data_IF_360758300779
#
_entry.id   IF_360758300779
#
_cell.length_a   1.000
_cell.length_b   1.000
_cell.length_c   1.000
_cell.angle_alpha   90.00
_cell.angle_beta   90.00
_cell.angle_gamma   90.00
#
_symmetry.space_group_name_H-M   'P 1'
#
loop_
_entity.id
_entity.type
_entity.pdbx_description
1 polymer ?
#
# COMPACT_ATOMS: atom_id res chain seq x y z
N UNK A 1 4.54 10.75 -1.79
CA UNK A 1 3.34 11.27 -1.27
C UNK A 1 2.56 10.06 -1.17
N UNK A 2 1.88 9.51 -0.07
CA UNK A 2 0.91 8.49 -0.24
C UNK A 2 -0.12 8.49 -1.14
N UNK A 3 -0.34 7.39 -1.80
CA UNK A 3 -1.58 7.22 -2.52
C UNK A 3 -2.59 7.68 -1.60
N UNK A 4 -3.20 8.99 -1.26
CA UNK A 4 -3.83 9.83 -0.30
C UNK A 4 -5.41 9.52 -0.96
N UNK A 5 -6.50 10.02 -0.01
CA UNK A 5 -7.91 10.08 -0.59
C UNK A 5 -7.88 10.95 -1.73
N UNK A 6 -6.98 12.18 -2.24
CA UNK A 6 -7.29 12.58 -3.85
C UNK A 6 -6.69 11.54 -4.60
N UNK A 7 -5.70 11.08 -4.48
CA UNK A 7 -5.24 10.04 -5.26
C UNK A 7 -6.01 9.18 -5.56
N UNK A 8 -6.65 8.64 -4.21
CA UNK A 8 -7.82 7.86 -4.78
C UNK A 8 -9.19 8.15 -5.14
N UNK A 9 -9.49 9.14 -5.08
CA UNK A 9 -10.68 9.89 -5.50
C UNK A 9 -10.75 10.18 -7.02
N UNK A 10 -9.54 10.79 -7.74
CA UNK A 10 -8.88 10.40 -9.12
C UNK A 10 -9.17 9.49 -9.96
N UNK A 11 -8.25 8.19 -9.07
CA UNK A 11 -8.12 6.68 -9.50
C UNK A 11 -9.02 6.17 -9.79
N UNK A 12 -10.59 6.46 -8.74
CA UNK A 12 -11.72 5.92 -8.85
C UNK A 12 -12.54 6.58 -9.40
N UNK A 13 -12.31 7.90 -9.99
CA UNK A 13 -13.26 8.77 -11.10
C UNK A 13 -13.36 7.98 -12.61
N UNK A 14 -11.70 8.29 -12.72
CA UNK A 14 -11.33 7.39 -13.73
C UNK A 14 -11.26 5.75 -14.03
N UNK A 15 -11.41 5.38 -13.02
CA UNK A 15 -12.01 3.89 -12.90
C UNK A 15 -13.17 3.82 -13.80
N UNK A 16 -14.31 4.70 -12.60
CA UNK A 16 -15.31 4.42 -13.09
C UNK A 16 -16.05 5.13 -14.56
N UNK A 17 -15.46 6.13 -14.91
CA UNK A 17 -15.76 6.50 -16.43
C UNK A 17 -15.42 5.71 -16.76
N UNK A 18 -14.47 5.10 -16.98
CA UNK A 18 -14.02 3.76 -18.01
C UNK A 18 -14.14 2.16 -18.31
N UNK A 19 -14.84 2.14 -17.25
CA UNK A 19 -15.17 -0.03 -17.15
C UNK A 19 -16.58 0.21 -16.29
N UNK A 20 -17.35 1.20 -15.82
CA UNK A 20 -18.62 1.31 -15.32
C UNK A 20 -19.56 0.33 -16.79
N UNK A 21 -20.20 -0.19 -16.39
CA UNK A 21 -21.01 -1.41 -17.90
C UNK A 21 -20.33 -2.49 -18.32
N UNK A 22 -18.70 -2.29 -18.53
CA UNK A 22 -17.90 -3.24 -18.72
C UNK A 22 -18.02 -4.75 -18.14
N UNK A 23 -17.61 -5.53 -18.95
CA UNK A 23 -17.80 -7.18 -18.74
C UNK A 23 -16.35 -7.97 -18.12
N UNK A 24 -15.64 -8.46 -17.32
CA UNK A 24 -14.84 -8.52 -16.53
C UNK A 24 -14.09 -9.78 -17.79
N UNK A 25 -13.20 -9.76 -18.30
CA UNK A 25 -12.80 -10.46 -19.66
C UNK A 25 -11.81 -11.78 -19.08
N UNK A 26 -10.73 -11.23 -18.28
CA UNK A 26 -9.96 -11.56 -17.98
C UNK A 26 -9.10 -11.72 -16.46
N UNK A 27 -8.72 -12.64 -15.48
CA UNK A 27 -7.87 -12.03 -14.19
C UNK A 27 -6.76 -13.35 -13.53
N UNK A 28 -6.16 -12.04 -13.44
CA UNK A 28 -4.61 -12.68 -13.07
C UNK A 28 -4.08 -11.87 -12.06
N UNK A 29 -3.06 -12.62 -11.32
CA UNK A 29 -2.27 -12.59 -9.99
C UNK A 29 -0.81 -12.85 -10.34
N UNK A 30 -0.14 -11.77 -10.50
CA UNK A 30 1.39 -12.14 -11.70
C UNK A 30 2.27 -11.95 -9.99
N UNK A 31 1.64 -10.97 -8.84
CA UNK A 31 2.68 -11.15 -7.93
C UNK A 31 1.58 -11.95 -6.92
N UNK A 32 1.90 -12.80 -5.51
CA UNK A 32 1.23 -12.95 -4.10
C UNK A 32 0.23 -11.04 -3.73
N UNK A 33 0.69 -10.11 -4.09
CA UNK A 33 -0.08 -9.03 -3.40
C UNK A 33 -0.90 -8.22 -4.86
N UNK A 34 -0.76 -8.30 -6.09
CA UNK A 34 -1.49 -7.82 -7.23
C UNK A 34 -2.07 -8.74 -7.84
N UNK A 35 -3.25 -8.09 -8.19
CA UNK A 35 -4.01 -8.77 -9.18
C UNK A 35 -4.65 -7.83 -10.52
N UNK A 36 -4.64 -8.51 -11.18
CA UNK A 36 -4.45 -7.80 -12.88
C UNK A 36 -5.99 -7.84 -13.35
N UNK A 37 -7.15 -7.12 -13.62
CA UNK A 37 -8.21 -7.49 -14.68
C UNK A 37 -8.60 -6.68 -15.63
N UNK A 38 -8.89 -7.47 -16.32
CA UNK A 38 -9.21 -6.63 -18.02
C UNK A 38 -10.68 -7.27 -18.40
N UNK A 39 -11.05 -5.90 -19.37
CA UNK A 39 -12.41 -6.05 -19.22
C UNK A 39 -12.72 -6.13 -20.84
N UNK A 40 -13.76 -6.02 -21.60
CA UNK A 40 -14.17 -6.00 -22.55
C UNK A 40 -15.11 -4.97 -22.43
N UNK A 41 -15.07 -3.99 -23.59
CA UNK A 41 -15.89 -3.42 -23.67
C UNK A 41 -15.27 -1.48 -23.90
N UNK A 42 -13.83 -1.62 -24.50
CA UNK A 42 -13.15 -0.20 -24.84
C UNK A 42 -12.17 -0.22 -24.22
N UNK A 43 -12.00 0.01 -22.95
CA UNK A 43 -10.64 0.11 -21.98
C UNK A 43 -10.17 -1.14 -22.46
N UNK A 44 -8.61 -1.00 -23.20
CA UNK A 44 -7.46 -1.91 -23.72
C UNK A 44 -6.31 -2.02 -22.21
N UNK A 45 -6.24 -0.99 -21.26
CA UNK A 45 -5.24 -1.19 -20.36
C UNK A 45 -5.74 -2.52 -19.55
N UNK A 46 -5.56 -3.28 -18.55
CA UNK A 46 -5.64 -4.16 -17.58
C UNK A 46 -5.88 -3.17 -16.29
N UNK A 47 -6.48 -3.09 -15.18
CA UNK A 47 -6.56 -2.25 -13.92
C UNK A 47 -5.88 -3.41 -13.12
N UNK A 48 -5.04 -2.48 -12.58
CA UNK A 48 -3.70 -2.84 -11.44
C UNK A 48 -4.54 -2.81 -10.07
N UNK A 49 -4.72 -3.88 -9.12
CA UNK A 49 -4.92 -3.50 -7.81
C UNK A 49 -4.15 -4.26 -6.89
N UNK A 50 -3.38 -3.15 -6.62
CA UNK A 50 -1.87 -3.40 -5.81
C UNK A 50 -1.76 -3.39 -4.21
N UNK A 51 -2.14 -4.51 -3.46
CA UNK A 51 -1.88 -4.32 -1.57
C UNK A 51 -0.47 -4.30 -1.86
N UNK A 52 0.62 -4.39 -2.44
CA UNK A 52 2.19 -4.44 -2.28
C UNK A 52 2.36 -3.40 -0.95
N UNK A 53 2.99 -3.82 0.07
CA UNK A 53 3.32 -2.56 0.84
C UNK A 53 4.29 -1.66 0.96
N UNK A 54 4.92 -1.46 -0.04
CA UNK A 54 5.74 -0.42 -0.85
C UNK A 54 5.31 0.44 -1.92
N UNK A 55 4.20 -0.04 -2.88
CA UNK A 55 3.91 0.67 -3.44
C UNK A 55 2.17 -0.07 -3.86
N UNK A 56 1.17 0.62 -2.94
CA UNK A 56 0.30 -0.01 -2.49
C UNK A 56 -1.14 0.83 -3.81
N UNK A 57 -1.78 0.68 -4.24
CA UNK A 57 -2.42 1.72 -5.57
C UNK A 57 -3.19 0.83 -6.51
N UNK A 58 -3.92 1.06 -7.32
CA UNK A 58 -4.93 1.66 -7.99
C UNK A 58 -5.27 1.86 -9.08
N UNK A 59 -5.00 1.47 -10.53
CA UNK A 59 -4.69 2.04 -11.66
C UNK A 59 -4.78 1.45 -12.72
N UNK A 60 -5.36 1.86 -14.28
CA UNK A 60 -5.03 0.93 -15.41
C UNK A 60 -3.92 1.16 -15.46
N UNK A 61 -2.64 0.18 -15.84
CA UNK A 61 -1.77 0.21 -16.29
C UNK A 61 -1.24 -0.12 -17.63
N UNK A 62 0.06 0.51 -18.81
CA UNK A 62 0.65 -0.11 -19.51
C UNK A 62 1.78 -1.66 -19.50
N UNK A 63 2.07 -1.96 -18.00
CA UNK A 63 3.21 -2.77 -17.80
C UNK A 63 2.47 -3.90 -18.14
N UNK A 64 3.27 -5.12 -18.84
CA UNK A 64 3.05 -6.62 -19.16
C UNK A 64 3.71 -7.11 -17.76
N UNK A 65 2.71 -7.83 -17.47
CA UNK A 65 3.06 -8.49 -16.49
C UNK A 65 3.44 -10.17 -16.86
N UNK A 66 4.32 -11.33 -16.38
CA UNK A 66 4.73 -12.39 -16.18
C UNK A 66 3.95 -13.02 -15.45
N UNK A 67 2.92 -13.38 -16.05
CA UNK A 67 1.85 -14.35 -15.44
C UNK A 67 2.50 -15.46 -14.36
N UNK A 68 2.02 -16.04 -12.98
CA UNK A 68 2.64 -17.53 -12.80
C UNK A 68 2.02 -18.32 -13.65
N UNK A 69 2.79 -19.60 -13.96
CA UNK A 69 2.63 -21.20 -14.68
C UNK A 69 1.08 -21.52 -13.76
N UNK A 70 1.15 -21.38 -12.64
CA UNK A 70 0.07 -22.00 -11.50
C UNK A 70 -0.51 -20.68 -11.06
N UNK A 71 -1.42 -20.07 -11.57
CA UNK A 71 -2.27 -19.02 -10.43
C UNK A 71 -2.51 -19.46 -8.80
N UNK A 72 -2.58 -18.35 -7.85
CA UNK A 72 -2.50 -18.88 -6.70
C UNK A 72 -4.65 -18.76 -6.49
N UNK A 73 -4.48 -19.53 -5.31
CA UNK A 73 -5.69 -19.44 -5.17
C UNK A 73 -6.79 -18.80 -4.82
N UNK A 74 -6.44 -17.44 -4.43
CA UNK A 74 -7.18 -16.25 -4.76
C UNK A 74 -7.81 -15.70 -5.91
N UNK A 75 -6.67 -15.97 -6.99
CA UNK A 75 -6.78 -15.87 -8.42
C UNK A 75 -7.61 -16.79 -9.06
N UNK A 76 -7.50 -17.76 -8.56
CA UNK A 76 -8.76 -18.93 -9.40
C UNK A 76 -10.43 -18.49 -8.20
N UNK A 77 -10.81 -18.26 -7.12
CA UNK A 77 -11.68 -17.75 -6.36
C UNK A 77 -12.39 -16.61 -7.23
N UNK A 78 -11.25 -15.36 -7.73
CA UNK A 78 -11.75 -14.42 -8.61
C UNK A 78 -12.18 -14.69 -9.99
N UNK A 79 -11.91 -15.58 -10.57
CA UNK A 79 -12.51 -16.31 -11.96
C UNK A 79 -13.44 -16.75 -11.33
N UNK A 80 -13.91 -17.68 -10.97
CA UNK A 80 -14.69 -18.74 -10.45
C UNK A 80 -15.97 -17.54 -10.04
N UNK A 81 -15.93 -16.23 -9.36
CA UNK A 81 -16.71 -15.56 -9.09
C UNK A 81 -17.26 -13.82 -9.93
N UNK A 82 -15.97 -13.61 -10.76
CA UNK A 82 -15.87 -12.04 -11.61
C UNK A 82 -15.84 -12.61 -13.00
N UNK A 83 -15.69 -13.88 -13.64
CA UNK A 83 -15.06 -14.04 -14.98
C UNK A 83 -16.22 -13.68 -16.00
N UNK A 84 -16.58 -12.92 -16.82
CA UNK A 84 -18.03 -12.57 -17.10
C UNK A 84 -19.12 -12.04 -16.41
N UNK A 85 -18.47 -11.26 -15.52
CA UNK A 85 -19.39 -10.52 -14.48
C UNK A 85 -19.27 -9.30 -14.77
N UNK A 86 -20.50 -8.42 -15.07
CA UNK A 86 -20.27 -6.96 -15.44
C UNK A 86 -19.92 -6.20 -14.30
N UNK A 87 -19.11 -4.75 -14.24
CA UNK A 87 -19.24 -3.99 -13.07
C UNK A 87 -20.52 -2.84 -13.28
N UNK A 88 -21.21 -2.58 -12.17
CA UNK A 88 -22.51 -1.90 -12.26
C UNK A 88 -21.76 -0.20 -11.57
N UNK A 89 -21.41 -0.49 -10.42
CA UNK A 89 -20.40 0.90 -9.86
C UNK A 89 -19.17 0.95 -9.65
N UNK A 90 -18.69 1.89 -9.52
CA UNK A 90 -16.68 2.23 -9.04
C UNK A 90 -17.07 3.24 -8.04
N UNK A 91 -16.74 3.29 -6.86
CA UNK A 91 -17.05 4.42 -5.89
C UNK A 91 -15.83 4.09 -4.74
N UNK A 92 -15.44 5.41 -4.63
CA UNK A 92 -14.33 5.98 -3.24
C UNK A 92 -15.57 5.71 -2.28
N UNK A 93 -14.93 5.07 -0.93
CA UNK A 93 -15.34 5.00 0.39
C UNK A 93 -15.30 6.37 1.26
N UNK A 94 -16.58 7.02 1.40
CA UNK A 94 -16.03 7.82 2.83
C UNK A 94 -14.85 8.87 2.37
N UNK A 95 -14.24 9.26 1.01
CA UNK A 95 -12.97 9.68 0.66
C UNK A 95 -11.51 9.05 1.67
N UNK A 96 -12.10 8.08 1.88
CA UNK A 96 -10.93 7.46 1.72
C UNK A 96 -10.24 6.58 1.29
N UNK A 97 -8.96 6.00 1.38
CA UNK A 97 -8.26 5.92 0.76
C UNK A 97 -8.73 3.64 0.48
N UNK A 98 -10.41 3.78 -0.01
CA UNK A 98 -11.24 2.25 -0.31
C UNK A 98 -11.69 2.95 -1.73
N UNK A 99 -11.17 1.78 -2.51
CA UNK A 99 -12.41 2.00 -3.75
C UNK A 99 -13.18 0.47 -3.78
N UNK A 100 -14.33 0.86 -3.98
CA UNK A 100 -15.32 -0.70 -3.88
C UNK A 100 -15.52 -0.37 -5.75
N UNK A 101 -15.27 -1.97 -6.13
CA UNK A 101 -16.47 -2.47 -7.67
C UNK A 101 -17.28 -2.76 -7.15
N UNK A 102 -18.66 -2.61 -7.15
CA UNK A 102 -19.90 -3.20 -7.26
C UNK A 102 -20.04 -4.28 -8.51
N UNK A 103 -19.91 -5.91 -8.57
CA UNK A 103 -20.11 -6.31 -9.91
C UNK A 103 -21.26 -7.67 -9.55
N UNK A 104 -21.98 -7.51 -10.68
CA UNK A 104 -23.21 -8.51 -10.93
C UNK A 104 -22.65 -9.25 -11.72
N UNK A 105 -22.82 -11.33 -11.16
CA UNK A 105 -22.18 -12.13 -12.05
C UNK A 105 -23.44 -13.35 -12.23
N UNK A 106 -23.37 -14.06 -12.58
CA UNK A 106 -23.93 -15.49 -12.29
C UNK A 106 -23.23 -16.60 -12.10
N UNK A 107 -23.87 -17.33 -11.61
CA UNK A 107 -23.28 -18.29 -10.91
C UNK A 107 -23.60 -19.86 -11.42
N UNK A 108 -22.82 -20.71 -11.37
CA UNK A 108 -23.01 -22.30 -12.23
C UNK A 108 -24.49 -22.33 -12.47
N UNK A 109 -25.43 -21.65 -11.53
CA UNK A 109 -26.63 -22.54 -11.41
C UNK A 109 -27.74 -21.33 -11.98
N UNK A 110 -26.99 -20.30 -12.69
CA UNK A 110 -27.79 -19.41 -13.21
C UNK A 110 -28.00 -18.20 -12.63
N UNK A 111 -27.88 -18.66 -11.52
CA UNK A 111 -28.41 -17.27 -9.71
C UNK A 111 -27.38 -16.16 -10.00
N UNK A 112 -27.99 -14.61 -10.13
CA UNK A 112 -27.62 -13.85 -10.01
C UNK A 112 -26.67 -13.14 -8.41
N UNK A 113 -25.71 -12.84 -8.99
CA UNK A 113 -24.55 -12.57 -7.82
C UNK A 113 -24.32 -11.50 -7.56
N UNK A 114 -24.49 -10.29 -6.48
CA UNK A 114 -23.84 -9.09 -6.25
C UNK A 114 -22.72 -9.11 -5.59
N UNK A 115 -22.17 -8.59 -5.95
CA UNK A 115 -20.42 -8.95 -5.35
C UNK A 115 -19.81 -7.65 -5.00
N UNK A 116 -18.88 -7.27 -3.87
CA UNK A 116 -18.18 -6.36 -3.91
C UNK A 116 -16.44 -6.67 -3.86
N UNK A 117 -15.90 -6.44 -4.95
CA UNK A 117 -14.35 -6.18 -4.73
C UNK A 117 -13.99 -4.63 -4.07
N UNK A 118 -13.41 -4.75 -3.39
CA UNK A 118 -12.37 -3.69 -2.19
C UNK A 118 -11.14 -3.65 -2.28
N UNK A 119 -10.88 -2.83 -2.42
CA UNK A 119 -9.32 -2.09 -2.59
C UNK A 119 -9.05 -1.36 -1.60
N UNK A 120 -8.07 -1.44 -0.69
CA UNK A 120 -7.51 -0.99 0.77
C UNK A 120 -6.27 -0.75 0.23
N UNK A 121 -6.37 0.81 0.04
CA UNK A 121 -5.27 1.26 0.15
C UNK A 121 -4.18 2.09 1.09
N UNK A 122 -3.74 0.84 1.88
CA UNK A 122 -3.18 1.19 3.75
C UNK A 122 -2.19 0.74 3.96
N UNK A 123 -0.94 1.37 2.76
CA UNK A 123 0.37 0.16 3.33
C UNK A 123 0.75 -0.65 3.50
N UNK A 124 1.08 -1.02 4.14
CA UNK A 124 1.09 -2.84 4.92
C UNK A 124 -0.14 -2.86 4.96
N UNK A 125 -1.13 -2.37 5.46
CA UNK A 125 -2.47 -3.13 5.80
C UNK A 125 -3.07 -3.62 4.61
N UNK A 126 -2.66 -2.76 3.13
CA UNK A 126 -3.74 -2.61 1.90
C UNK A 126 -3.96 -4.04 1.74
N UNK A 127 -5.15 -4.45 1.29
CA UNK A 127 -5.73 -5.39 0.73
C UNK A 127 -6.84 -5.69 -0.45
N UNK A 128 -6.89 -6.68 -0.86
CA UNK A 128 -8.34 -6.92 -2.11
C UNK A 128 -8.80 -7.93 -1.37
N UNK A 129 -10.18 -7.17 -1.24
CA UNK A 129 -10.78 -8.18 -0.57
C UNK A 129 -12.66 -8.51 -1.53
N UNK A 130 -12.77 -10.11 -1.72
CA UNK A 130 -13.96 -9.86 -2.25
C UNK A 130 -15.22 -10.35 -1.63
N UNK A 131 -15.67 -9.67 -1.60
CA UNK A 131 -17.41 -10.31 -0.56
C UNK A 131 -18.77 -10.13 -1.07
N UNK A 132 -19.51 -10.89 -0.88
CA UNK A 132 -21.00 -11.25 -1.28
C UNK A 132 -21.83 -10.17 -0.44
N UNK A 133 -22.87 -9.49 -1.23
CA UNK A 133 -23.08 -8.02 -1.14
C UNK A 133 -24.33 -8.51 -0.22
N UNK A 134 -25.57 -9.75 -0.55
CA UNK A 134 -26.19 -10.43 -0.21
C UNK A 134 -26.15 -10.64 1.64
N UNK A 135 -25.24 -11.22 1.67
CA UNK A 135 -24.85 -11.74 2.98
C UNK A 135 -23.75 -11.38 3.84
N UNK A 136 -22.94 -10.43 2.88
CA UNK A 136 -21.87 -9.52 3.73
C UNK A 136 -20.71 -10.04 4.20
N UNK A 137 -20.67 -11.06 3.61
CA UNK A 137 -19.74 -12.32 3.99
C UNK A 137 -18.29 -12.24 2.86
N UNK A 138 -17.34 -11.96 3.94
CA UNK A 138 -15.93 -12.54 2.71
C UNK A 138 -16.05 -13.59 1.94
N UNK A 139 -15.71 -14.03 0.20
CA UNK A 139 -15.52 -14.78 -0.09
C UNK A 139 -14.22 -15.21 0.25
N UNK A 140 -12.98 -14.23 -0.25
CA UNK A 140 -12.16 -14.47 -0.04
C UNK A 140 -10.71 -13.45 -0.11
N UNK A 141 -9.77 -13.28 0.33
CA UNK A 141 -8.77 -11.62 0.10
C UNK A 141 -7.34 -12.10 -0.44
N UNK A 142 -6.67 -10.76 -0.78
CA UNK A 142 -5.32 -11.41 -0.94
C UNK A 142 -4.56 -11.32 0.15
N UNK A 143 -5.11 -10.66 1.53
CA UNK A 143 -4.13 -11.26 2.84
C UNK A 143 -5.51 -11.23 3.80
N UNK A 144 -4.95 -12.78 4.33
CA UNK A 144 -5.44 -13.22 5.52
C UNK A 144 -5.36 -12.25 6.68
N UNK A 145 -6.25 -12.30 7.79
CA UNK A 145 -5.42 -11.80 9.11
C UNK A 145 -6.72 -12.29 9.45
N UNK A 146 -5.77 -13.01 10.65
CA UNK A 146 -6.53 -13.88 11.99
C UNK A 146 -6.74 -12.86 13.17
N UNK A 147 -7.41 -13.14 13.79
CA UNK A 147 -7.92 -12.86 15.29
C UNK A 147 -6.53 -12.53 16.01
N UNK A 148 -5.21 -13.00 15.99
CA UNK A 148 -4.25 -13.22 16.30
C UNK A 148 -3.33 -12.36 15.93
N UNK A 149 -3.65 -11.96 14.77
CA UNK A 149 -2.42 -10.58 13.70
C UNK A 149 -3.17 -9.53 13.88
N UNK A 150 -4.32 -9.36 14.04
CA UNK A 150 -5.50 -7.99 14.60
C UNK A 150 -6.31 -8.15 15.51
N UNK A 151 -6.71 -7.50 16.29
CA UNK A 151 -7.70 -7.30 17.49
C UNK A 151 -8.58 -6.44 17.11
N UNK A 152 -8.42 -5.45 15.45
CA UNK A 152 -9.05 -4.31 15.05
C UNK A 152 -10.29 -4.78 14.30
N UNK A 153 -9.96 -5.64 13.37
CA UNK A 153 -10.38 -6.91 12.31
C UNK A 153 -10.28 -8.00 12.08
N UNK A 154 -11.15 -9.00 11.45
CA UNK A 154 -10.70 -10.22 10.97
C UNK A 154 -10.78 -10.34 9.37
N UNK A 155 -10.15 -10.60 8.49
CA UNK A 155 -10.20 -10.63 7.05
C UNK A 155 -10.62 -12.19 6.89
N UNK A 156 -11.08 -13.02 6.73
CA UNK A 156 -10.70 -14.42 6.37
C UNK A 156 -12.43 -14.52 5.93
N UNK A 157 -12.32 -15.70 4.69
CA UNK A 157 -13.32 -16.23 4.11
C UNK A 157 -14.40 -16.57 4.87
N UNK A 158 -16.28 -16.30 4.74
CA UNK A 158 -17.34 -16.62 5.63
C UNK A 158 -17.36 -16.15 6.62
N UNK A 159 -16.52 -15.21 7.20
CA UNK A 159 -16.57 -14.17 7.82
C UNK A 159 -17.25 -12.88 7.60
N UNK A 160 -17.86 -11.75 8.35
CA UNK A 160 -18.44 -10.88 7.63
C UNK A 160 -17.50 -9.64 7.40
N UNK A 161 -17.55 -8.66 6.59
CA UNK A 161 -16.92 -7.80 5.87
C UNK A 161 -17.02 -6.63 6.71
N UNK A 162 -16.20 -5.86 7.15
CA UNK A 162 -16.28 -4.29 7.75
C UNK A 162 -15.27 -3.77 6.64
N UNK A 163 -15.65 -2.80 6.39
CA UNK A 163 -14.47 -1.53 6.25
C UNK A 163 -13.46 -1.31 7.32
N UNK A 164 -11.95 -1.00 6.75
CA UNK A 164 -11.33 -0.54 7.76
C UNK A 164 -11.71 0.41 9.03
N UNK A 165 -11.43 0.75 9.78
CA UNK A 165 -12.11 1.63 10.72
C UNK A 165 -11.66 3.15 10.62
N UNK A 166 -12.29 4.01 10.38
CA UNK A 166 -12.07 5.39 10.00
C UNK A 166 -12.69 6.13 10.67
N UNK A 167 -12.11 6.91 11.85
CA UNK A 167 -12.23 7.99 13.22
C UNK A 167 -12.78 9.50 12.28
N UNK A 168 -12.18 9.61 11.36
CA UNK A 168 -11.77 10.87 10.67
C UNK A 168 -12.99 10.96 9.75
N UNK A 169 -13.26 12.48 10.15
CA UNK A 169 -14.95 12.83 8.65
C UNK A 169 -14.55 13.25 7.50
N UNK A 170 -15.56 12.99 6.53
CA UNK A 170 -15.34 13.18 5.76
C UNK A 170 -15.52 14.31 5.46
N UNK A 171 -14.75 14.64 4.25
CA UNK A 171 -14.88 16.21 3.99
C UNK A 171 -15.44 17.17 3.48
N UNK A 172 -16.48 16.46 2.58
CA UNK A 172 -17.45 16.59 2.13
C UNK A 172 -18.95 16.30 2.57
N UNK A 173 -19.07 15.81 3.89
CA UNK A 173 -19.80 15.05 4.13
C UNK A 173 -19.96 15.14 6.15
N UNK A 174 -19.88 16.17 6.52
CA UNK A 174 -19.88 16.35 8.36
C UNK A 174 -19.97 17.51 8.43
N UNK A 175 -20.46 17.44 9.75
CA UNK A 175 -20.87 18.72 10.68
C UNK A 175 -19.80 19.83 10.93
N UNK A 176 -19.82 20.66 10.76
CA UNK A 176 -18.92 21.74 10.84
C UNK A 176 -18.33 22.10 12.71
N UNK A 177 -19.43 22.21 13.48
CA UNK A 177 -19.23 22.16 14.62
C UNK A 177 -18.17 20.82 15.24
N UNK A 178 -18.64 20.07 14.94
CA UNK A 178 -17.93 18.71 15.24
C UNK A 178 -16.31 18.48 14.40
N UNK A 179 -15.93 19.41 13.23
CA UNK A 179 -14.69 19.20 13.11
C UNK A 179 -14.01 20.45 13.32
N UNK A 180 -14.68 21.46 14.24
CA UNK A 180 -14.30 22.70 14.97
C UNK A 180 -13.50 22.07 15.97
N UNK A 181 -14.58 21.78 16.68
CA UNK A 181 -14.42 20.88 18.26
C UNK A 181 -13.41 19.92 17.99
N UNK A 182 -12.63 19.22 17.17
CA UNK A 182 -11.74 17.90 16.90
C UNK A 182 -10.35 18.70 16.45
N UNK A 183 -10.58 19.80 15.40
CA UNK A 183 -9.76 20.65 15.47
C UNK A 183 -9.07 21.53 16.92
N UNK A 184 -9.95 21.90 17.05
CA UNK A 184 -9.23 23.05 18.52
C UNK A 184 -9.14 21.83 19.92
N UNK A 185 -9.56 20.51 19.51
CA UNK A 185 -8.59 19.59 20.90
C UNK A 185 -6.97 19.56 20.82
N UNK A 186 -6.57 19.99 19.58
CA UNK A 186 -5.31 20.16 19.27
C UNK A 186 -4.55 21.12 19.20
N UNK A 187 -5.05 21.83 19.81
CA UNK A 187 -4.26 23.43 20.31
C UNK A 187 -2.96 23.26 20.24
N UNK A 188 -2.49 22.34 20.40
CA UNK A 188 -0.65 22.42 20.51
C UNK A 188 -0.19 21.95 18.97
N UNK A 189 -0.81 21.63 17.58
CA UNK A 189 -0.59 21.15 17.01
C UNK A 189 -0.78 22.07 16.31
N UNK A 190 0.51 22.17 15.08
CA UNK A 190 0.30 22.97 13.75
C UNK A 190 -1.05 22.69 13.11
N UNK A 191 -1.75 24.02 12.47
CA UNK A 191 -2.44 23.90 11.78
C UNK A 191 -2.82 22.61 10.64
N UNK A 192 -1.62 22.48 10.00
CA UNK A 192 -1.60 21.82 9.24
C UNK A 192 -2.02 19.87 9.67
N UNK A 193 -1.55 19.79 10.56
CA UNK A 193 -1.65 18.09 11.57
C UNK A 193 -3.17 18.07 12.43
N UNK A 194 -3.62 19.08 12.52
CA UNK A 194 -5.03 19.39 12.90
C UNK A 194 -5.91 18.87 11.38
N UNK A 195 -5.54 19.53 10.60
CA UNK A 195 -6.29 19.47 9.49
C UNK A 195 -6.67 17.92 9.02
N UNK A 196 -5.12 17.19 8.75
CA UNK A 196 -4.55 16.38 8.33
C UNK A 196 -5.28 15.37 8.99
N UNK A 197 -5.94 15.46 10.87
CA UNK A 197 -5.77 14.57 11.48
C UNK A 197 -7.18 14.48 11.90
N UNK A 198 -8.12 15.72 11.71
CA UNK A 198 -9.43 15.62 11.50
C UNK A 198 -10.35 15.22 10.11
N UNK A 199 -9.27 15.24 9.07
CA UNK A 199 -10.17 14.63 7.80
C UNK A 199 -9.98 13.37 7.19
N UNK A 200 -10.97 12.26 6.76
CA UNK A 200 -10.17 11.43 5.94
C UNK A 200 -9.74 11.32 4.82
N UNK A 201 -8.36 10.81 4.13
CA UNK A 201 -8.15 10.52 2.94
C UNK A 201 -6.94 12.28 3.07
N UNK A 202 -6.93 13.04 3.59
CA UNK A 202 -6.02 14.05 3.54
C UNK A 202 -4.98 14.23 4.07
N UNK A 203 -3.76 13.72 2.88
CA UNK A 203 -2.13 13.94 3.21
C UNK A 203 -2.06 15.19 3.69
N UNK A 204 -0.68 14.82 5.07
CA UNK A 204 0.16 16.52 5.10
C UNK A 204 0.68 16.98 4.20
N UNK A 205 0.56 16.24 3.07
CA UNK A 205 1.44 17.14 1.82
C UNK A 205 0.57 17.93 0.70
N UNK A 206 -0.67 17.43 1.13
CA UNK A 206 -1.34 18.20 0.38
C UNK A 206 -1.63 19.49 1.19
N UNK A 207 -2.13 19.41 2.51
CA UNK A 207 -2.45 20.35 3.69
C UNK A 207 -1.18 21.42 3.37
N UNK A 208 -0.20 20.76 3.62
CA UNK A 208 1.10 21.71 2.96
C UNK A 208 1.25 22.62 2.06
N UNK A 209 0.56 22.00 0.71
CA UNK A 209 0.07 23.10 -0.25
C UNK A 209 -1.19 23.92 -0.28
N UNK A 210 -1.77 23.78 0.52
CA UNK A 210 -2.76 24.87 1.16
C UNK A 210 -2.33 25.68 1.65
N UNK A 211 -1.13 25.37 2.87
CA UNK A 211 -0.40 25.99 3.44
C UNK A 211 0.16 27.20 3.32
N UNK A 212 0.60 26.66 2.07
CA UNK A 212 1.80 27.20 1.10
C UNK A 212 1.18 29.00 0.42
N UNK A 213 0.17 28.17 -0.05
CA UNK A 213 -1.05 29.03 -1.19
C UNK A 213 -1.83 30.15 0.20
N UNK A 214 -2.03 29.55 1.20
CA UNK A 214 -2.72 30.19 2.51
C UNK A 214 -2.05 30.91 3.64
N UNK A 215 -0.48 31.45 3.40
CA UNK A 215 0.25 31.53 4.66
C UNK A 215 -0.12 31.92 5.60
N UNK A 216 -1.38 32.70 5.61
CA UNK A 216 -1.97 33.38 7.10
C UNK A 216 -2.36 32.31 8.28
N UNK A 217 -2.89 31.18 7.46
CA UNK A 217 -3.31 29.84 8.32
C UNK A 217 -2.05 29.01 8.76
N UNK A 218 -0.98 29.21 8.42
CA UNK A 218 0.14 28.28 8.45
C UNK A 218 0.87 28.68 10.56
N UNK A 219 0.30 28.40 11.33
CA UNK A 219 0.16 28.75 12.91
C UNK A 219 -0.06 27.58 13.45
N UNK A 220 -0.27 27.74 14.82
CA UNK A 220 -0.39 26.70 16.22
C UNK A 220 -1.92 26.93 16.06
N UNK A 221 -2.91 25.92 15.98
CA UNK A 221 -4.28 26.06 16.61
C UNK A 221 -4.33 26.77 17.64
N UNK A 222 -3.75 26.56 18.66
CA UNK A 222 -3.55 27.42 20.25
C UNK A 222 -3.95 29.29 19.54
N UNK A 223 -3.20 29.34 18.71
CA UNK A 223 -2.78 31.25 17.77
C UNK A 223 -3.73 31.63 16.65
N UNK A 224 -5.04 30.69 16.63
CA UNK A 224 -6.09 30.93 15.57
C UNK A 224 -7.46 31.28 16.39
N UNK A 225 -8.03 32.30 16.10
CA UNK A 225 -9.47 32.84 16.38
C UNK A 225 -10.52 32.16 15.74
N UNK A 226 -12.01 32.39 16.63
CA UNK A 226 -12.51 31.89 16.06
C UNK A 226 -13.14 32.00 14.48
N UNK A 227 -12.69 33.49 14.54
CA UNK A 227 -12.83 33.82 12.93
C UNK A 227 -11.45 33.47 11.90
N UNK A 228 -10.58 32.96 12.54
CA UNK A 228 -9.53 32.11 11.78
C UNK A 228 -9.74 31.34 11.02
N UNK A 229 -10.61 30.19 11.96
CA UNK A 229 -11.36 29.02 11.88
C UNK A 229 -12.31 28.83 11.00
N UNK A 230 -13.54 30.00 11.26
CA UNK A 230 -14.46 30.54 10.19
C UNK A 230 -14.14 30.21 8.69
N UNK A 231 -12.77 31.23 8.28
CA UNK A 231 -12.45 31.17 7.10
C UNK A 231 -11.49 30.07 6.50
N UNK A 232 -10.30 29.82 6.87
CA UNK A 232 -9.95 28.29 6.67
C UNK A 232 -10.58 27.37 5.93
N UNK A 233 -11.58 26.65 7.10
CA UNK A 233 -12.53 26.02 7.02
C UNK A 233 -13.29 26.01 5.48
N UNK A 234 -13.55 26.59 4.98
CA UNK A 234 -14.52 27.01 3.85
C UNK A 234 -13.62 27.42 2.67
N UNK A 235 -12.00 27.98 2.90
CA UNK A 235 -11.15 27.67 2.33
C UNK A 235 -10.20 26.72 1.61
N UNK A 236 -10.36 25.88 2.65
CA UNK A 236 -9.38 24.37 2.74
C UNK A 236 -10.55 23.66 1.85
N UNK A 237 -12.34 23.27 2.16
CA UNK A 237 -13.00 23.10 1.18
C UNK A 237 -12.68 23.40 -0.16
N UNK A 238 -12.78 24.68 -0.52
CA UNK A 238 -12.76 25.18 -1.82
C UNK A 238 -11.52 24.77 -2.60
N UNK A 239 -10.30 24.47 -1.65
CA UNK A 239 -8.80 24.22 -2.39
C UNK A 239 -9.03 22.77 -2.55
N UNK A 240 -9.40 21.87 -1.58
CA UNK A 240 -9.74 20.50 -1.66
C UNK A 240 -10.88 20.28 -3.13
N UNK A 241 -11.59 20.76 -3.53
CA UNK A 241 -13.20 21.21 -4.06
C UNK A 241 -12.32 21.08 -5.63
N UNK A 242 -11.19 22.31 -6.31
CA UNK A 242 -10.77 22.80 -7.02
C UNK A 242 -9.48 21.74 -7.05
N UNK A 243 -8.68 20.77 -6.14
CA UNK A 243 -8.26 19.53 -6.57
C UNK A 243 -8.67 18.39 -6.45
N UNK A 244 -9.97 17.85 -6.15
CA UNK A 244 -10.66 17.13 -7.39
C UNK A 244 -11.24 16.90 -8.16
N UNK A 245 -11.29 18.29 -8.70
CA UNK A 245 -12.47 18.38 -9.84
C UNK A 245 -11.19 18.93 -11.07
N UNK A 246 -9.45 18.62 -10.65
CA UNK A 246 -8.71 18.38 -11.47
C UNK A 246 -8.93 17.66 -12.35
N UNK A 247 -8.20 17.82 -14.01
CA UNK A 247 -8.34 16.75 -15.05
C UNK A 247 -6.64 16.61 -15.26
N UNK A 248 -5.64 17.10 -14.77
CA UNK A 248 -4.38 17.22 -14.70
C UNK A 248 -3.73 16.48 -13.42
N UNK A 249 -2.45 15.36 -13.80
CA UNK A 249 -1.68 15.14 -12.80
C UNK A 249 -0.38 15.65 -12.58
N UNK A 250 0.22 15.53 -11.82
CA UNK A 250 1.77 15.87 -12.08
C UNK A 250 2.72 15.01 -11.28
N UNK A 251 4.19 15.04 -12.13
CA UNK A 251 5.28 14.46 -10.90
C UNK A 251 6.33 15.14 -10.93
N UNK A 252 6.70 15.14 -10.29
CA UNK A 252 7.79 16.16 -9.51
C UNK A 252 9.35 15.87 -9.26
N UNK A 253 10.19 16.01 -10.15
CA UNK A 253 11.61 15.49 -10.17
C UNK A 253 12.42 16.85 -9.97
N UNK A 254 13.47 16.22 -9.16
CA UNK A 254 14.57 17.05 -8.58
C UNK A 254 15.17 17.50 -9.60
N UNK A 255 16.96 18.60 -9.23
CA UNK A 255 17.29 19.27 -9.88
C UNK A 255 18.48 18.17 -10.65
N UNK A 256 18.15 16.63 -10.21
CA UNK A 256 19.10 15.66 -10.60
C UNK A 256 18.14 14.68 -12.11
N UNK A 257 17.43 15.04 -11.90
CA UNK A 257 16.33 14.32 -12.86
C UNK A 257 15.54 12.74 -11.74
N UNK A 258 15.89 13.01 -10.31
CA UNK A 258 15.22 11.92 -9.65
C UNK A 258 13.57 12.29 -9.33
N UNK A 259 13.08 11.56 -9.75
CA UNK A 259 11.46 11.41 -9.05
C UNK A 259 11.21 11.23 -7.50
N UNK A 260 11.10 12.73 -7.67
CA UNK A 260 10.44 13.11 -5.77
C UNK A 260 9.16 12.50 -5.29
N UNK A 261 8.06 12.97 -6.19
CA UNK A 261 6.64 12.54 -5.99
C UNK A 261 5.68 12.81 -6.80
N UNK A 262 4.45 12.83 -7.15
CA UNK A 262 3.57 12.57 -7.87
C UNK A 262 2.41 13.61 -6.99
N UNK A 263 1.64 13.67 -7.29
CA UNK A 263 -0.19 14.77 -7.29
C UNK A 263 -1.41 14.32 -7.99
N UNK A 264 -2.20 14.62 -7.91
CA UNK A 264 -3.49 14.53 -8.27
C UNK A 264 -3.84 16.13 -8.39
N UNK A 265 -3.80 17.10 -8.82
CA UNK A 265 -3.39 18.76 -9.19
C UNK A 265 -1.84 19.22 -8.51
N UNK A 266 -1.91 20.50 -8.92
CA UNK A 266 -0.67 21.54 -8.84
C UNK A 266 -0.69 21.37 -6.86
N UNK A 267 1.16 21.12 -7.19
CA UNK A 267 1.00 21.27 -5.56
C UNK A 267 2.02 22.57 -5.42
N UNK A 268 2.03 23.76 -5.24
CA UNK A 268 2.80 25.19 -4.89
C UNK A 268 3.93 24.83 -4.46
N UNK A 269 4.24 23.92 -2.95
CA UNK A 269 5.40 24.56 -2.42
C UNK A 269 6.34 23.33 -2.94
N UNK A 270 5.95 22.76 -4.44
CA UNK A 270 7.61 22.08 -5.30
C UNK A 270 8.12 22.98 -5.86
N UNK A 271 7.46 24.22 -5.79
CA UNK A 271 8.66 25.34 -6.71
C UNK A 271 9.21 25.01 -7.70
N UNK A 272 10.88 24.89 -7.42
CA UNK A 272 11.45 24.78 -7.80
C UNK A 272 12.10 23.30 -8.88
N UNK A 273 11.39 22.51 -8.40
CA UNK A 273 11.01 21.18 -8.87
C UNK A 273 10.53 20.81 -10.40
N UNK A 274 11.32 19.84 -11.11
CA UNK A 274 10.48 19.89 -12.51
C UNK A 274 9.26 19.42 -12.83
N UNK A 275 8.14 19.58 -13.54
CA UNK A 275 6.79 19.66 -13.33
C UNK A 275 6.74 19.04 -14.24
N UNK A 276 6.53 17.25 -14.41
CA UNK A 276 5.61 16.66 -15.60
C UNK A 276 4.54 16.92 -15.47
N UNK A 277 3.53 17.14 -16.62
CA UNK A 277 1.96 16.79 -16.60
C UNK A 277 1.78 16.01 -17.63
N UNK A 278 0.07 15.14 -16.79
CA UNK A 278 -0.28 14.13 -17.42
C UNK A 278 -1.78 14.31 -17.10
N UNK A 279 -2.58 13.80 -18.62
CA UNK A 279 -3.95 13.91 -18.54
C UNK A 279 -4.92 12.86 -18.35
N UNK A 280 -3.96 12.07 -17.96
CA UNK A 280 -4.16 10.71 -16.88
C UNK A 280 -3.99 10.44 -15.75
N UNK A 281 -4.38 10.00 -14.46
CA UNK A 281 -3.68 9.67 -12.93
C UNK A 281 -2.88 8.45 -13.37
N UNK A 282 -3.49 7.63 -13.94
CA UNK A 282 -2.96 6.25 -14.54
C UNK A 282 -1.98 6.35 -14.51
N UNK A 283 -1.74 7.14 -16.22
CA UNK A 283 -0.31 7.02 -16.76
C UNK A 283 0.23 7.93 -15.83
N UNK A 284 0.65 9.03 -15.04
CA UNK A 284 1.39 9.76 -13.94
C UNK A 284 1.68 8.63 -12.91
N UNK A 285 0.70 7.93 -12.26
CA UNK A 285 1.31 7.01 -11.32
C UNK A 285 1.98 5.58 -12.55
N UNK A 286 1.65 5.45 -13.15
CA UNK A 286 2.37 4.21 -13.69
C UNK A 286 4.36 4.19 -14.10
N UNK A 287 3.83 5.83 -14.56
CA UNK A 287 5.05 6.03 -14.80
C UNK A 287 6.09 6.63 -13.77
N UNK A 288 5.84 7.09 -12.46
CA UNK A 288 6.17 7.06 -10.89
C UNK A 288 6.36 5.94 -10.62
N UNK A 289 5.91 4.69 -10.24
CA UNK A 289 5.76 3.46 -9.90
C UNK A 289 6.62 2.60 -10.91
N UNK A 290 6.59 2.50 -12.14
CA UNK A 290 7.93 2.05 -12.44
C UNK A 290 9.10 2.16 -12.23
N UNK A 291 9.66 3.21 -12.71
CA UNK A 291 11.02 3.91 -12.18
C UNK A 291 10.97 3.63 -11.14
N UNK A 292 10.39 4.08 -9.58
CA UNK A 292 10.79 3.66 -8.40
C UNK A 292 10.56 2.18 -7.72
N UNK A 293 9.83 1.14 -8.66
CA UNK A 293 9.88 -0.10 -8.21
C UNK A 293 11.18 -0.82 -8.92
N UNK A 294 11.47 -0.29 -9.78
CA UNK A 294 12.89 -0.65 -10.52
C UNK A 294 14.19 -0.48 -9.56
N UNK A 295 14.34 0.78 -8.94
CA UNK A 295 15.21 1.35 -7.61
C UNK A 295 14.60 0.59 -6.73
N UNK A 296 13.81 0.18 -6.31
CA UNK A 296 13.16 -0.51 -4.61
C UNK A 296 13.43 -2.03 -4.35
N UNK A 297 13.21 -2.62 -5.83
CA UNK A 297 13.32 -4.14 -6.26
C UNK A 297 15.11 -3.89 -5.73
N UNK A 298 15.82 -3.29 -6.59
CA UNK A 298 16.99 -3.53 -6.69
C UNK A 298 18.02 -3.08 -5.21
N UNK A 299 17.12 -2.21 -4.23
CA UNK A 299 17.83 -2.30 -3.26
C UNK A 299 17.27 -3.39 -2.27
N UNK A 300 16.43 -3.45 -2.34
CA UNK A 300 15.80 -5.21 -1.81
C UNK A 300 16.32 -6.31 -1.61
N UNK A 301 16.92 -6.44 -3.45
CA UNK A 301 17.51 -7.92 -3.69
C UNK A 301 18.97 -7.10 -3.02
N UNK A 302 19.59 -6.10 -3.24
CA UNK A 302 20.65 -5.45 -2.60
C UNK A 302 20.53 -6.18 -0.68
N UNK A 303 19.86 -5.45 -0.52
CA UNK A 303 19.28 -5.95 1.35
C UNK A 303 19.56 -7.43 1.56
N UNK A 304 18.71 -8.17 0.99
CA UNK A 304 17.98 -9.85 0.55
C UNK A 304 19.97 -9.97 0.79
N UNK A 305 21.13 -9.90 -0.13
CA UNK A 305 22.07 -10.25 -0.86
C UNK A 305 23.04 -10.29 0.81
N UNK A 306 23.31 -8.87 0.77
CA UNK A 306 23.93 -8.63 2.23
C UNK A 306 23.46 -9.27 3.78
N UNK A 307 22.18 -9.35 3.74
CA UNK A 307 21.49 -10.64 4.93
C UNK A 307 22.31 -11.85 5.13
N UNK A 308 21.98 -12.00 3.35
CA UNK A 308 22.74 -13.56 3.66
C UNK A 308 24.12 -13.67 3.54
N UNK A 309 24.89 -12.62 3.41
CA UNK A 309 26.01 -12.83 2.87
C UNK A 309 26.57 -12.56 4.60
N UNK A 310 25.87 -11.52 5.41
CA UNK A 310 26.61 -11.96 6.68
C UNK A 310 26.24 -13.09 7.67
N UNK A 311 25.15 -13.38 6.89
CA UNK A 311 24.17 -14.73 8.08
C UNK A 311 25.50 -16.10 7.68
N UNK A 312 25.90 -16.05 6.41
CA UNK A 312 27.32 -16.88 5.81
C UNK A 312 28.66 -16.80 6.44
N UNK A 313 28.77 -15.24 6.77
CA UNK A 313 29.96 -14.87 7.33
C UNK A 313 30.21 -15.58 8.55
N UNK A 314 28.92 -14.68 9.13
CA UNK A 314 28.95 -15.16 10.61
C UNK A 314 29.17 -16.83 11.10
N UNK A 315 28.90 -18.06 10.19
CA UNK A 315 28.64 -19.57 10.14
C UNK A 315 30.17 -19.28 9.87
N UNK A 316 30.88 -19.01 8.81
CA UNK A 316 31.94 -19.48 8.72
C UNK A 316 32.50 -18.87 9.47
N UNK A 317 32.54 -17.66 10.04
CA UNK A 317 33.55 -17.24 11.66
C UNK A 317 33.25 -17.86 12.77
N UNK A 318 32.17 -18.65 13.27
CA UNK A 318 31.88 -19.80 14.23
C UNK A 318 32.70 -20.93 14.36
N UNK A 319 32.94 -21.37 12.41
CA UNK A 319 33.58 -22.23 12.31
C UNK A 319 34.53 -22.35 12.58
N UNK A 320 35.46 -21.39 12.23
CA UNK A 320 36.88 -21.04 12.33
C UNK A 320 37.31 -20.84 13.59
N UNK A 321 36.70 -20.67 14.56
CA UNK A 321 36.67 -20.20 15.97
C UNK A 321 36.63 -21.74 16.51
N UNK A 322 35.74 -22.54 16.37
CA UNK A 322 35.87 -23.96 16.44
C UNK A 322 37.31 -24.79 16.37
N UNK A 323 37.46 -24.34 14.98
CA UNK A 323 38.53 -25.15 14.36
C UNK A 323 40.02 -24.49 15.23
N UNK A 324 40.54 -23.76 15.35
CA UNK A 324 41.27 -23.02 15.99
C UNK A 324 41.59 -23.13 17.66
N UNK A 325 40.64 -23.63 18.42
CA UNK A 325 40.11 -24.37 19.64
C UNK A 325 40.61 -25.73 19.20
N UNK A 326 40.04 -26.56 18.41
CA UNK A 326 40.28 -27.96 18.55
C UNK A 326 41.88 -27.91 18.08
N UNK A 327 42.82 -27.40 17.07
CA UNK A 327 43.87 -26.93 16.91
C UNK A 327 44.48 -27.05 18.49
N UNK A 328 44.36 -25.95 19.33
CA UNK A 328 45.15 -25.49 20.01
C UNK A 328 44.91 -26.97 21.19
N UNK A 329 43.68 -27.39 21.29
CA UNK A 329 43.88 -28.96 21.99
C UNK A 329 44.61 -30.21 21.22
N UNK A 330 45.30 -30.09 19.82
CA UNK A 330 45.55 -31.10 19.26
C UNK A 330 47.15 -30.28 19.65
N UNK A 331 47.28 -29.12 20.76
CA UNK A 331 49.10 -29.30 20.45
C UNK A 331 49.42 -30.05 21.20
N UNK A 332 48.92 -30.43 22.35
CA UNK A 332 49.11 -32.05 23.28
C UNK A 332 48.81 -32.93 22.76
N UNK A 333 48.75 -33.25 21.41
CA UNK A 333 48.78 -34.30 21.07
C UNK A 333 49.90 -35.51 20.91
N UNK A 334 50.96 -34.64 20.59
CA UNK A 334 52.58 -35.03 20.46
C UNK A 334 52.77 -36.14 21.82
N UNK A 335 52.85 -34.46 22.51
CA UNK A 335 52.96 -35.41 24.16
C UNK A 335 52.12 -36.28 24.82
N UNK A 336 50.54 -36.80 24.26
CA UNK A 336 49.53 -37.90 24.89
C UNK A 336 50.41 -38.82 23.69
N UNK A 337 50.87 -38.68 23.02
CA UNK A 337 51.09 -39.96 22.43
C UNK A 337 52.33 -40.56 22.92
N UNK A 338 53.58 -39.45 23.24
CA UNK A 338 54.77 -40.25 24.01
C UNK A 338 54.00 -40.83 25.32
N UNK A 339 53.44 -40.27 26.07
CA UNK A 339 52.56 -40.40 27.28
C UNK A 339 52.08 -42.39 27.45
N UNK A 340 51.43 -42.18 26.58
CA UNK A 340 51.09 -43.35 25.89
C UNK A 340 52.06 -44.40 25.37
N UNK A 341 52.79 -44.31 24.70
CA UNK A 341 54.15 -45.42 24.24
C UNK A 341 55.01 -45.29 25.82
N UNK A 342 54.83 -44.58 26.70
CA UNK A 342 55.57 -44.64 27.42
C UNK A 342 55.05 -45.69 28.79
N UNK A 343 53.63 -45.47 29.03
CA UNK A 343 52.77 -46.49 29.63
C UNK A 343 52.57 -48.08 28.78
N UNK A 344 52.64 -47.72 27.76
CA UNK A 344 52.36 -49.27 26.69
C UNK A 344 53.80 -49.84 27.29
N UNK A 345 55.14 -49.01 27.11
CA UNK A 345 56.17 -49.93 27.55
C UNK A 345 56.61 -50.44 28.50
N UNK A 346 55.98 -49.81 29.36
CA UNK A 346 55.95 -50.14 30.98
C UNK A 346 54.82 -50.85 31.51
N UNK A 347 53.73 -51.27 30.60
CA UNK A 347 52.29 -51.32 31.38
C UNK A 347 52.15 -52.70 32.41
N UNK A 348 53.28 -53.83 32.35
CA UNK A 348 53.51 -54.52 33.15
C UNK A 348 54.00 -54.47 34.57
N UNK A 349 53.86 -53.11 34.47
CA UNK A 349 55.01 -52.19 36.01
C UNK A 349 53.24 -51.73 36.31
N UNK A 350 52.48 -51.08 36.00
CA UNK A 350 51.92 -50.54 36.65
C UNK A 350 50.50 -51.61 36.92
N UNK A 351 49.85 -51.49 37.82
CA UNK A 351 48.80 -52.30 38.21
C UNK A 351 47.39 -51.65 38.40
#
# INVERSE_FOLDING_TARGET
MPFDGIATHAAGREIKERIKGNKISRVYQPTAEEVVIYFAGGERRPLLLCANANAPRIQFTKVSYDNPEYPPSFCMILRKYLLGGIVKDVYQLDFDRVIVLEIESLNEAGNLLKLMLTCEVMGKHSNVVLSDMQSGKIIDAVKHISGLKSSVRKIMPNFDYTFPPNEKLNPFDFDHSQALGLMTLSAQKSAEAAIAETFSGISKQFVRSFMFDYPEYNKTVGQMSPEDFGKMLPDFLGYLTKATLSDKSYIYKDSSGKYKDFSHSLYSFYGDYNKVEFDSFSDATDEYYMINAAVDSVKEKYSELIRNLSTLYDKEKRKLAVREKEREQAEDGELYNIYGNLILSNIYKIE
#
